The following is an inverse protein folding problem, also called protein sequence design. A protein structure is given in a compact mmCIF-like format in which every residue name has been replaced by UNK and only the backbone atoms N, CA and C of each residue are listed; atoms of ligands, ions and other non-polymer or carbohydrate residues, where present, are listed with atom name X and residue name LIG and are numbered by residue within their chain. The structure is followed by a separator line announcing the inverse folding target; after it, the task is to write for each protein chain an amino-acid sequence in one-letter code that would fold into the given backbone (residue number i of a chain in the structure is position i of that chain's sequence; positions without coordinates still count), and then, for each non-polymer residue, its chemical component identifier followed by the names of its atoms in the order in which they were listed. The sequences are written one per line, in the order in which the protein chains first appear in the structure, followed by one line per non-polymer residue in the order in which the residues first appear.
data_IF_945445022932
#
_entry.id   IF_945445022932
#
_cell.length_a   1.000
_cell.length_b   1.000
_cell.length_c   1.000
_cell.angle_alpha   90.00
_cell.angle_beta   90.00
_cell.angle_gamma   90.00
#
_symmetry.space_group_name_H-M   'P 1'
#
loop_
_entity.id
_entity.type
_entity.pdbx_description
1 polymer ?
#
# COMPACT_ATOMS: atom_id res chain seq x y z
N UNK A 1 -3.23 9.13 71.67
CA UNK A 1 -2.81 9.25 70.69
C UNK A 1 -1.60 10.45 70.30
N UNK A 2 -0.62 9.78 70.24
CA UNK A 2 0.80 10.73 69.57
C UNK A 2 0.26 11.76 68.52
N UNK A 3 0.22 12.88 68.46
CA UNK A 3 -0.30 13.77 67.39
C UNK A 3 1.68 14.27 66.78
N UNK A 4 1.52 14.51 65.53
CA UNK A 4 2.63 15.26 65.10
C UNK A 4 3.04 16.53 64.86
N UNK A 5 3.89 16.71 66.00
CA UNK A 5 4.49 17.93 66.34
C UNK A 5 5.31 19.02 65.04
N UNK A 6 4.66 20.22 65.21
CA UNK A 6 5.40 20.81 63.30
C UNK A 6 5.22 22.40 64.40
N UNK A 7 6.56 23.09 64.15
CA UNK A 7 6.18 24.36 64.56
C UNK A 7 5.77 25.27 63.50
N UNK A 8 5.11 26.20 63.83
CA UNK A 8 4.22 27.18 62.69
C UNK A 8 4.74 28.54 63.68
N UNK A 9 5.68 29.33 63.07
CA UNK A 9 6.24 30.06 63.55
C UNK A 9 7.17 29.82 65.40
N UNK A 10 6.62 30.71 66.23
CA UNK A 10 7.31 30.62 67.48
C UNK A 10 6.74 29.52 68.29
N UNK A 11 5.25 28.98 67.84
CA UNK A 11 4.65 28.10 69.42
C UNK A 11 4.59 26.40 68.44
N UNK A 12 4.41 25.67 69.04
CA UNK A 12 4.49 24.30 69.00
C UNK A 12 3.34 23.55 68.82
N UNK A 13 2.65 23.93 67.46
CA UNK A 13 1.40 23.07 66.78
C UNK A 13 0.99 21.91 67.19
N UNK A 14 0.54 20.84 67.43
CA UNK A 14 0.31 19.49 67.66
C UNK A 14 -1.19 19.45 66.66
N UNK A 15 -0.14 18.22 65.46
CA UNK A 15 -1.84 18.02 65.24
C UNK A 15 -1.93 16.72 64.85
N UNK A 16 -3.40 16.41 65.09
CA UNK A 16 -3.85 15.58 65.35
C UNK A 16 -4.40 14.90 64.00
N UNK A 17 -4.25 15.04 63.07
CA UNK A 17 -4.80 14.87 61.74
C UNK A 17 -3.79 13.77 60.87
N UNK A 18 -3.73 12.82 60.65
CA UNK A 18 -2.85 12.63 59.66
C UNK A 18 -3.25 11.16 58.88
N UNK A 19 -3.23 12.44 57.55
CA UNK A 19 -3.62 12.26 56.01
C UNK A 19 -3.04 10.45 55.78
N UNK A 20 -1.98 9.86 55.96
CA UNK A 20 -1.60 8.74 55.62
C UNK A 20 -1.99 7.94 56.55
N UNK A 21 -2.16 7.91 57.70
CA UNK A 21 -2.79 7.14 58.98
C UNK A 21 -3.93 6.96 58.44
N UNK A 22 -5.15 7.78 58.15
CA UNK A 22 -6.03 7.43 57.49
C UNK A 22 -6.64 6.81 56.28
N UNK A 23 -5.19 7.18 55.21
CA UNK A 23 -5.35 6.34 54.32
C UNK A 23 -4.79 4.77 54.44
N UNK A 24 -3.95 4.93 55.07
CA UNK A 24 -3.41 3.12 55.81
C UNK A 24 -5.06 2.35 56.39
N UNK A 25 -6.12 2.62 56.77
CA UNK A 25 -7.15 2.22 57.32
C UNK A 25 -7.84 2.46 56.60
N UNK A 26 -7.88 3.07 55.52
CA UNK A 26 -9.19 2.98 54.17
C UNK A 26 -9.12 2.12 53.48
N UNK A 27 -10.40 1.40 52.84
CA UNK A 27 -10.73 0.33 52.28
C UNK A 27 -9.55 0.20 50.94
N UNK A 28 -9.23 -1.34 50.85
CA UNK A 28 -8.11 -1.38 49.25
C UNK A 28 -8.09 -0.36 48.23
N UNK A 29 -9.60 -0.55 47.69
CA UNK A 29 -10.06 0.40 46.62
C UNK A 29 -9.50 1.91 46.60
N UNK A 30 -9.94 2.53 48.04
CA UNK A 30 -9.59 3.78 48.33
C UNK A 30 -7.83 3.92 48.50
N UNK A 31 -7.08 3.04 49.01
CA UNK A 31 -5.81 2.83 48.90
C UNK A 31 -4.91 3.11 47.67
N UNK A 32 -5.75 2.01 46.93
CA UNK A 32 -5.16 1.86 44.94
C UNK A 32 -5.23 3.24 44.44
N UNK A 33 -6.64 3.73 44.64
CA UNK A 33 -6.99 5.49 43.97
C UNK A 33 -5.97 6.44 44.23
N UNK A 34 -5.42 6.11 45.62
CA UNK A 34 -4.44 7.12 46.24
C UNK A 34 -3.34 6.80 45.82
N UNK A 35 -2.54 5.43 45.92
CA UNK A 35 -1.69 5.38 45.33
C UNK A 35 -1.03 5.35 44.03
N UNK A 36 -1.88 5.90 43.06
CA UNK A 36 -1.40 6.30 41.45
C UNK A 36 -1.82 4.64 40.71
N UNK A 37 -1.76 3.46 41.49
CA UNK A 37 -2.06 2.23 40.71
C UNK A 37 -2.94 2.18 39.47
N UNK A 38 -4.10 2.81 39.51
CA UNK A 38 -4.76 2.70 38.69
C UNK A 38 -4.79 3.86 37.48
N UNK A 39 -3.91 4.28 37.19
CA UNK A 39 -3.57 5.17 36.47
C UNK A 39 -2.53 4.31 35.03
N UNK A 40 -2.56 3.15 35.28
CA UNK A 40 -2.36 2.22 34.15
C UNK A 40 -3.74 2.02 32.63
N UNK A 41 -3.28 3.20 31.87
CA UNK A 41 -4.50 3.21 30.28
C UNK A 41 -3.90 2.23 29.71
N UNK A 42 -5.10 1.35 29.81
CA UNK A 42 -5.01 0.35 28.59
C UNK A 42 -4.30 0.78 27.10
N UNK A 43 -3.18 0.05 27.19
CA UNK A 43 -2.06 0.39 25.93
C UNK A 43 -3.09 0.23 24.34
N UNK A 44 -2.51 1.20 23.40
CA UNK A 44 -3.91 1.09 22.41
C UNK A 44 -3.96 -0.69 21.87
N UNK A 45 -3.33 -1.63 21.91
CA UNK A 45 -3.94 -3.01 21.54
C UNK A 45 -4.65 -3.88 22.56
N UNK A 46 -4.47 -3.46 23.94
CA UNK A 46 -5.42 -4.02 24.93
C UNK A 46 -6.92 -3.04 24.71
N UNK A 47 -6.71 -2.02 24.55
CA UNK A 47 -8.54 -1.02 24.15
C UNK A 47 -8.73 -1.77 22.88
N UNK A 48 -8.62 -1.77 21.75
CA UNK A 48 -8.78 -2.57 20.22
C UNK A 48 -9.22 -3.42 20.45
N UNK A 49 -8.61 -4.57 21.61
CA UNK A 49 -9.27 -6.34 21.50
C UNK A 49 -10.12 -6.05 22.88
N UNK A 50 -10.47 -5.10 23.42
CA UNK A 50 -11.03 -5.11 24.78
C UNK A 50 -12.33 -5.64 25.10
N UNK A 51 -13.36 -5.72 23.40
CA UNK A 51 -14.37 -6.84 23.87
C UNK A 51 -14.45 -7.40 22.37
N UNK A 52 -15.00 -8.59 23.14
CA UNK A 52 -14.94 -10.11 21.38
C UNK A 52 -15.80 -9.54 20.30
N UNK A 53 -16.52 -7.83 19.97
CA UNK A 53 -16.96 -7.19 19.14
C UNK A 53 -15.89 -6.76 18.35
N UNK A 54 -15.06 -5.75 19.35
CA UNK A 54 -13.98 -4.95 19.00
C UNK A 54 -12.12 -5.51 18.38
N UNK A 55 -12.57 -7.25 18.99
CA UNK A 55 -11.55 -8.15 18.17
C UNK A 55 -11.73 -8.60 16.93
N UNK A 56 -13.03 -8.87 16.57
CA UNK A 56 -14.04 -9.45 15.56
C UNK A 56 -13.75 -8.35 14.33
N UNK A 57 -13.82 -6.90 14.50
CA UNK A 57 -13.62 -5.88 13.75
C UNK A 57 -12.50 -5.85 13.56
N UNK A 58 -11.67 -5.42 14.38
CA UNK A 58 -10.06 -5.81 13.79
C UNK A 58 -9.63 -6.79 13.00
N UNK A 59 -10.32 -8.13 13.15
CA UNK A 59 -9.80 -9.20 12.45
C UNK A 59 -10.44 -9.08 10.99
N UNK A 60 -11.48 -8.34 10.85
CA UNK A 60 -11.63 -8.14 9.93
C UNK A 60 -11.70 -7.11 9.10
N UNK A 61 -10.87 -5.74 9.34
CA UNK A 61 -10.31 -4.83 8.79
C UNK A 61 -8.94 -5.68 8.38
N UNK A 62 -8.32 -6.35 9.38
CA UNK A 62 -6.77 -6.92 9.37
C UNK A 62 -6.86 -7.91 7.95
N UNK A 63 -8.08 -9.04 7.63
CA UNK A 63 -8.45 -9.59 6.42
C UNK A 63 -8.54 -8.96 5.43
N UNK A 64 -9.61 -7.64 5.29
CA UNK A 64 -9.83 -6.89 3.92
C UNK A 64 -8.22 -6.14 3.71
N UNK A 65 -7.83 -6.16 4.68
CA UNK A 65 -6.53 -4.87 4.31
C UNK A 65 -5.42 -6.14 3.64
N UNK A 66 -5.31 -7.06 4.16
CA UNK A 66 -4.40 -8.20 3.76
C UNK A 66 -4.83 -8.35 2.05
N UNK A 67 -6.50 -8.90 1.85
CA UNK A 67 -6.54 -9.25 0.71
C UNK A 67 -6.45 -8.18 -0.19
N UNK A 68 -6.73 -6.85 -0.16
CA UNK A 68 -6.48 -5.89 -0.94
C UNK A 68 -4.86 -5.92 -0.95
N UNK A 69 -3.54 -6.03 -0.25
CA UNK A 69 -2.67 -5.85 -0.57
C UNK A 69 -2.11 -7.44 -1.53
N UNK A 70 -2.59 -8.46 -1.49
CA UNK A 70 -2.42 -10.07 -1.75
C UNK A 70 -3.37 -9.49 -3.28
N UNK A 71 -4.16 -8.48 -3.56
CA UNK A 71 -4.57 -8.46 -5.06
C UNK A 71 -3.85 -7.29 -5.82
N UNK A 72 -3.14 -6.16 -4.82
CA UNK A 72 -2.56 -5.26 -5.79
C UNK A 72 -1.27 -5.67 -6.32
N UNK A 73 -0.80 -6.61 -5.37
CA UNK A 73 0.57 -7.29 -5.85
C UNK A 73 0.21 -8.28 -7.13
N UNK A 74 -0.88 -9.04 -6.72
CA UNK A 74 -1.01 -10.20 -7.94
C UNK A 74 -1.30 -9.04 -9.21
N UNK A 75 -1.71 -8.00 -9.70
CA UNK A 75 -2.62 -6.98 -10.66
C UNK A 75 -1.17 -6.22 -10.93
N UNK A 76 -0.16 -5.89 -10.02
CA UNK A 76 0.76 -5.24 -10.34
C UNK A 76 1.99 -5.94 -11.36
N UNK A 77 1.90 -7.20 -11.18
CA UNK A 77 2.75 -7.40 -12.27
C UNK A 77 2.83 -8.11 -13.16
N UNK A 78 1.92 -7.66 -14.09
CA UNK A 78 1.84 -7.75 -15.27
C UNK A 78 2.28 -6.53 -15.92
N UNK A 79 2.13 -5.10 -15.56
CA UNK A 79 2.04 -3.85 -16.20
C UNK A 79 3.51 -3.27 -15.79
N UNK A 80 4.48 -3.84 -14.71
CA UNK A 80 5.73 -3.19 -14.43
C UNK A 80 6.39 -4.02 -14.85
N UNK A 81 7.22 -4.15 -15.92
CA UNK A 81 8.32 -4.93 -16.35
C UNK A 81 9.70 -4.18 -16.26
N UNK A 82 10.71 -4.50 -15.81
CA UNK A 82 12.24 -4.24 -16.63
C UNK A 82 12.68 -4.86 -17.62
N UNK A 83 12.78 -3.52 -18.00
CA UNK A 83 13.20 -4.08 -20.22
C UNK A 83 14.77 -3.16 -20.07
N UNK A 84 15.58 -3.59 -19.99
CA UNK A 84 17.47 -3.09 -20.43
C UNK A 84 17.09 -1.58 -19.23
N UNK A 85 16.77 -1.45 -17.59
CA UNK A 85 16.87 -0.51 -17.08
C UNK A 85 15.71 0.70 -17.19
N UNK A 86 14.64 0.25 -18.48
CA UNK A 86 13.51 1.03 -18.36
C UNK A 86 12.36 0.49 -17.84
N UNK A 87 11.28 0.99 -17.16
CA UNK A 87 9.77 -0.08 -16.72
C UNK A 87 8.91 0.68 -17.49
N UNK A 88 8.68 0.01 -18.69
CA UNK A 88 7.05 0.24 -19.61
C UNK A 88 5.98 -0.17 -18.50
N UNK A 89 5.13 0.77 -18.68
CA UNK A 89 3.39 1.04 -18.30
C UNK A 89 3.14 1.09 -19.40
N UNK A 90 1.67 -0.09 -19.59
CA UNK A 90 0.87 -0.12 -21.20
C UNK A 90 -0.84 0.13 -20.28
N UNK A 91 -1.29 0.76 -21.01
CA UNK A 91 -2.86 1.10 -20.71
C UNK A 91 -3.24 1.16 -22.27
N UNK A 92 -4.29 0.54 -22.25
CA UNK A 92 -4.98 0.53 -23.39
C UNK A 92 -7.06 0.74 -23.35
N UNK A 93 -7.08 1.53 -24.33
CA UNK A 93 -8.48 1.82 -24.22
C UNK A 93 -9.23 2.07 -25.75
N UNK A 94 -10.48 2.45 -25.17
CA UNK A 94 -11.46 2.20 -26.44
C UNK A 94 -11.69 3.18 -27.16
N UNK A 95 -11.76 4.06 -28.06
CA UNK A 95 -12.69 5.45 -28.00
C UNK A 95 -12.82 5.42 -29.71
N UNK A 96 -14.35 5.92 -29.83
CA UNK A 96 -14.57 6.12 -31.01
C UNK A 96 -14.66 4.81 -32.39
N UNK A 97 -14.40 3.74 -31.79
CA UNK A 97 -14.35 2.52 -32.47
C UNK A 97 -12.94 1.86 -33.09
N UNK A 98 -11.96 3.15 -32.11
CA UNK A 98 -10.63 2.67 -32.73
C UNK A 98 -10.15 1.92 -31.35
N UNK A 99 -9.15 1.08 -30.78
CA UNK A 99 -8.23 1.09 -29.41
C UNK A 99 -6.74 1.74 -29.92
N UNK A 100 -6.96 2.28 -28.69
CA UNK A 100 -5.57 3.53 -28.53
C UNK A 100 -5.00 2.37 -27.34
N UNK A 101 -3.62 2.70 -27.45
CA UNK A 101 -2.42 2.21 -26.95
C UNK A 101 -1.73 3.52 -26.46
N UNK A 102 -1.35 3.74 -25.11
CA UNK A 102 -0.67 4.13 -24.21
C UNK A 102 0.20 3.54 -23.85
N UNK A 103 1.70 3.71 -24.23
CA UNK A 103 2.84 3.10 -23.57
C UNK A 103 3.77 4.65 -22.72
N UNK A 104 4.05 3.98 -21.57
CA UNK A 104 4.93 5.25 -21.16
C UNK A 104 6.18 4.45 -20.38
N UNK A 105 7.03 4.67 -20.29
CA UNK A 105 8.63 4.54 -20.22
C UNK A 105 9.14 5.04 -18.85
N UNK A 106 9.58 4.65 -18.20
CA UNK A 106 10.34 5.36 -16.93
C UNK A 106 12.11 5.07 -17.00
N UNK A 107 12.82 5.25 -17.20
CA UNK A 107 14.22 5.27 -16.53
C UNK A 107 14.83 5.34 -15.44
N UNK A 108 15.38 3.62 -15.00
CA UNK A 108 15.21 3.39 -13.38
C UNK A 108 16.63 3.83 -13.28
N UNK A 109 17.58 3.70 -13.79
CA UNK A 109 18.95 3.66 -14.17
C UNK A 109 19.42 4.65 -15.08
N UNK A 110 20.71 5.52 -14.70
CA UNK A 110 21.17 6.69 -15.54
C UNK A 110 21.60 5.76 -17.15
N UNK A 111 21.88 4.72 -16.98
CA UNK A 111 22.27 3.92 -17.97
C UNK A 111 21.17 2.99 -18.60
N UNK A 112 20.14 3.31 -18.47
CA UNK A 112 18.90 2.78 -19.13
C UNK A 112 19.37 3.11 -20.59
N UNK A 113 18.58 1.55 -21.33
CA UNK A 113 18.61 1.67 -22.94
C UNK A 113 18.06 2.92 -23.57
N UNK A 114 18.57 3.22 -24.11
CA UNK A 114 17.71 4.35 -25.13
C UNK A 114 18.19 3.78 -26.75
N UNK A 115 17.45 3.82 -27.76
CA UNK A 115 17.35 2.74 -28.55
C UNK A 115 15.96 2.51 -29.34
N UNK A 116 16.39 1.97 -30.36
CA UNK A 116 14.65 1.40 -31.36
C UNK A 116 13.99 0.18 -30.12
N UNK A 117 12.88 0.38 -30.22
CA UNK A 117 12.24 -0.54 -29.55
C UNK A 117 10.75 -1.27 -30.87
N UNK A 118 10.74 -2.44 -30.88
CA UNK A 118 9.75 -2.51 -31.72
C UNK A 118 8.62 -3.46 -30.63
N UNK A 119 6.97 -2.93 -31.10
CA UNK A 119 6.35 -2.99 -30.27
C UNK A 119 5.10 -3.61 -30.98
N UNK A 120 4.99 -4.97 -30.98
CA UNK A 120 4.26 -6.23 -31.95
C UNK A 120 2.86 -6.34 -30.82
N UNK A 121 1.90 -5.85 -31.31
CA UNK A 121 0.37 -6.03 -30.56
C UNK A 121 -0.72 -6.88 -31.43
N UNK A 122 -0.96 -7.52 -30.68
CA UNK A 122 -1.88 -8.84 -31.13
C UNK A 122 -3.69 -8.70 -29.98
N UNK A 123 -5.01 -9.32 -30.47
CA UNK A 123 -5.60 -9.35 -29.69
C UNK A 123 -5.20 -10.66 -28.45
N UNK A 124 -5.67 -10.58 -27.30
CA UNK A 124 -5.32 -11.71 -26.90
C UNK A 124 -6.62 -13.02 -27.20
N UNK A 125 -6.48 -14.38 -27.27
CA UNK A 125 -7.12 -14.71 -27.74
C UNK A 125 -7.24 -16.37 -26.92
N UNK A 126 -8.12 -17.06 -26.56
CA UNK A 126 -8.05 -17.87 -25.59
C UNK A 126 -8.03 -19.49 -25.85
N UNK A 127 -7.81 -19.66 -27.55
CA UNK A 127 -7.82 -20.78 -27.73
C UNK A 127 -7.83 -20.29 -29.25
N UNK A 128 -6.81 -21.41 -30.10
CA UNK A 128 -6.48 -21.50 -31.56
C UNK A 128 -7.47 -21.70 -32.35
N UNK A 129 -8.04 -20.74 -32.64
CA UNK A 129 -9.45 -20.88 -33.87
C UNK A 129 -8.71 -19.56 -34.90
N UNK A 130 -8.70 -19.05 -35.06
CA UNK A 130 -7.61 -18.42 -36.33
C UNK A 130 -6.47 -18.43 -36.70
N UNK A 131 -6.29 -18.87 -37.73
CA UNK A 131 -4.87 -19.37 -38.93
C UNK A 131 -4.25 -17.74 -38.97
N UNK A 132 -4.80 -16.52 -38.83
CA UNK A 132 -4.11 -15.56 -39.50
C UNK A 132 -4.75 -14.81 -38.23
N UNK A 133 -3.62 -14.09 -36.91
CA UNK A 133 -3.78 -12.94 -36.49
C UNK A 133 -3.48 -11.67 -36.88
N UNK A 134 -4.41 -10.57 -36.90
CA UNK A 134 -3.97 -9.09 -36.76
C UNK A 134 -2.63 -8.63 -35.79
N UNK A 135 -1.76 -8.85 -36.51
CA UNK A 135 -0.37 -8.24 -35.76
C UNK A 135 0.08 -6.74 -36.44
N UNK A 136 0.11 -5.86 -35.42
CA UNK A 136 0.56 -4.60 -35.94
C UNK A 136 1.86 -4.48 -34.94
N UNK A 137 2.91 -4.07 -35.94
CA UNK A 137 4.31 -3.39 -35.62
C UNK A 137 4.26 -1.99 -35.11
N UNK A 138 4.58 -1.23 -34.13
CA UNK A 138 5.30 -0.50 -33.97
C UNK A 138 6.58 -0.26 -33.77
N UNK A 139 7.34 0.47 -34.47
CA UNK A 139 8.70 0.72 -34.79
C UNK A 139 8.27 2.06 -33.65
N UNK A 140 9.26 2.09 -32.14
CA UNK A 140 9.39 3.60 -31.61
C UNK A 140 11.13 3.61 -31.02
N UNK A 141 11.53 5.13 -30.65
CA UNK A 141 12.71 4.86 -30.33
C UNK A 141 12.59 5.27 -29.16
N UNK A 142 13.25 4.60 -28.16
CA UNK A 142 13.06 5.47 -26.71
C UNK A 142 14.48 6.37 -26.49
N UNK A 143 14.03 7.50 -26.32
CA UNK A 143 15.25 9.02 -25.81
C UNK A 143 16.15 8.39 -24.30
N UNK A 144 16.97 9.47 -24.07
CA UNK A 144 17.44 9.45 -22.76
C UNK A 144 16.25 10.07 -21.85
N UNK A 145 15.51 10.79 -22.24
CA UNK A 145 14.50 11.40 -21.09
C UNK A 145 14.24 10.46 -20.00
N UNK A 146 14.29 10.86 -18.74
CA UNK A 146 13.60 9.85 -17.39
C UNK A 146 12.32 9.33 -17.79
N UNK A 147 11.65 10.04 -18.54
CA UNK A 147 9.88 9.53 -18.80
C UNK A 147 9.18 9.87 -20.17
N UNK A 148 9.20 9.02 -21.01
CA UNK A 148 8.41 8.81 -22.82
C UNK A 148 7.12 8.56 -22.53
N UNK A 149 5.99 8.86 -23.31
CA UNK A 149 4.69 8.84 -23.49
C UNK A 149 4.82 8.19 -24.76
N UNK A 150 4.59 7.15 -25.60
CA UNK A 150 3.98 7.11 -27.12
C UNK A 150 2.74 6.66 -27.16
N UNK A 151 2.24 7.38 -28.19
CA UNK A 151 0.82 6.71 -28.16
C UNK A 151 0.35 6.36 -29.77
N UNK A 152 -0.54 5.43 -29.89
CA UNK A 152 -0.59 4.68 -30.94
C UNK A 152 -2.00 3.92 -31.42
N UNK A 153 -2.62 3.93 -32.36
CA UNK A 153 -4.34 3.22 -32.27
C UNK A 153 -3.73 1.91 -33.07
N UNK A 154 -4.49 0.89 -32.46
CA UNK A 154 -4.00 -0.34 -33.56
C UNK A 154 -5.64 -0.90 -34.61
N UNK A 155 -5.60 -0.86 -35.55
CA UNK A 155 -6.76 -1.41 -36.52
C UNK A 155 -7.56 -2.32 -36.01
N UNK A 156 -7.70 -2.77 -34.76
CA UNK A 156 -8.53 -3.94 -34.46
C UNK A 156 -9.20 -3.75 -33.27
N UNK A 157 -10.49 -4.18 -32.55
CA UNK A 157 -11.09 -4.41 -31.70
C UNK A 157 -10.81 -5.19 -31.01
N UNK A 158 -10.73 -5.52 -29.74
CA UNK A 158 -9.89 -6.20 -28.43
C UNK A 158 -10.45 -6.00 -27.25
N UNK A 159 -10.77 -7.16 -26.45
CA UNK A 159 -10.52 -7.06 -24.91
C UNK A 159 -9.52 -7.12 -24.06
N UNK A 160 -8.55 -7.67 -24.71
CA UNK A 160 -7.66 -8.01 -24.39
C UNK A 160 -6.63 -7.93 -25.10
N UNK A 161 -5.32 -7.37 -25.02
CA UNK A 161 -4.33 -7.05 -25.64
C UNK A 161 -3.04 -7.95 -25.42
N UNK A 162 -2.26 -8.72 -26.08
CA UNK A 162 -0.99 -8.91 -26.13
C UNK A 162 -0.11 -7.94 -26.59
N UNK A 163 0.78 -7.40 -25.78
CA UNK A 163 2.24 -7.04 -26.25
C UNK A 163 3.49 -7.53 -26.18
N UNK A 164 4.62 -7.04 -27.33
CA UNK A 164 5.69 -7.95 -27.10
C UNK A 164 6.78 -6.65 -27.81
N UNK A 165 7.43 -6.30 -26.94
CA UNK A 165 8.33 -5.34 -26.87
C UNK A 165 9.74 -6.35 -27.12
N UNK A 166 10.61 -5.80 -27.99
CA UNK A 166 11.85 -5.87 -28.40
C UNK A 166 12.69 -4.55 -28.23
N UNK A 167 13.95 -4.94 -27.75
CA UNK A 167 14.86 -4.19 -27.47
C UNK A 167 15.88 -5.39 -27.58
N UNK A 168 17.26 -4.93 -28.62
CA UNK A 168 17.91 -5.59 -29.07
C UNK A 168 17.66 -7.15 -29.22
N UNK A 169 18.22 -8.10 -28.45
CA UNK A 169 17.65 -9.78 -27.79
C UNK A 169 17.20 -9.84 -26.60
N UNK A 170 16.66 -8.76 -25.80
CA UNK A 170 15.54 -8.82 -24.82
C UNK A 170 14.44 -8.91 -25.54
N UNK A 171 13.30 -9.67 -25.14
CA UNK A 171 11.96 -9.68 -25.24
C UNK A 171 10.84 -9.29 -23.93
N UNK A 172 10.18 -8.66 -23.95
CA UNK A 172 9.03 -8.70 -23.13
C UNK A 172 7.86 -8.50 -23.41
N UNK A 173 7.09 -9.70 -22.65
CA UNK A 173 5.50 -9.62 -22.94
C UNK A 173 4.68 -8.97 -22.02
N UNK A 174 3.40 -7.89 -22.64
CA UNK A 174 2.76 -7.37 -21.20
C UNK A 174 1.23 -7.72 -21.91
N UNK A 175 0.32 -8.48 -21.39
CA UNK A 175 -1.19 -8.53 -21.47
C UNK A 175 -2.14 -7.44 -20.58
N UNK A 176 -2.67 -6.73 -21.77
CA UNK A 176 -3.67 -5.90 -20.91
C UNK A 176 -4.85 -5.67 -21.60
N UNK A 177 -5.73 -5.79 -20.20
CA UNK A 177 -7.40 -5.44 -20.29
C UNK A 177 -7.36 -3.70 -21.34
N UNK A 178 -8.07 -3.94 -22.52
CA UNK A 178 -8.76 -2.91 -22.81
C UNK A 178 -9.95 -2.14 -22.73
N UNK A 179 -9.86 -0.58 -21.64
CA UNK A 179 -10.98 -0.57 -20.77
C UNK A 179 -11.67 0.83 -21.80
#
# INVERSE_FOLDING_TARGET
MEGEKKRIGHEDVTFYYSREQRLARAPEKVQLLHSGAFACRPGLFRSLVATKSMAFLLLAILMLSTTALVMSYLLNRESNQNLLGNVFTVEAFRFQGATYVALKKQAITKDAYSGPLEVAVSPYLKESEMQQFPIEIQKLVIGLQQSEEYRFSVPFEAEKLVMLFKCKDEMLKFTIPVK
#
